data_IF_804815436389
#
_entry.id   IF_804815436389
#
_cell.length_a   1.000
_cell.length_b   1.000
_cell.length_c   1.000
_cell.angle_alpha   90.00
_cell.angle_beta   90.00
_cell.angle_gamma   90.00
#
_symmetry.space_group_name_H-M   'P 1'
#
loop_
_entity.id
_entity.type
_entity.pdbx_description
1 polymer ?
#
# COMPACT_ATOMS: atom_id res chain seq x y z
N UNK A 1 -7.80 5.03 4.62
CA UNK A 1 -6.64 4.23 4.97
C UNK A 1 -6.44 4.21 3.76
N UNK A 2 -7.24 2.37 3.19
CA UNK A 2 -7.28 1.78 1.82
C UNK A 2 -7.18 2.03 0.67
N UNK A 3 -8.15 3.02 0.53
CA UNK A 3 -7.49 4.12 -1.00
C UNK A 3 -6.26 5.06 -0.86
N UNK A 4 -5.33 4.74 -0.10
CA UNK A 4 -4.28 5.79 0.14
C UNK A 4 -3.23 4.97 0.28
N UNK A 5 -3.38 3.42 0.32
CA UNK A 5 -2.43 2.14 0.49
C UNK A 5 -2.29 2.33 -1.09
N UNK A 6 -3.37 1.93 -1.64
CA UNK A 6 -3.33 1.71 -3.12
C UNK A 6 -2.59 2.35 -4.31
N UNK A 7 -2.37 3.68 -3.82
CA UNK A 7 -2.38 5.25 -4.37
C UNK A 7 -0.74 4.95 -4.13
N UNK A 8 -0.43 4.66 -3.05
CA UNK A 8 1.10 4.63 -2.71
C UNK A 8 1.27 3.09 -3.70
N UNK A 9 0.87 2.33 -3.44
CA UNK A 9 1.56 1.48 -4.64
C UNK A 9 1.43 1.58 -5.70
N UNK A 10 0.89 2.14 -6.22
CA UNK A 10 1.01 3.11 -7.66
C UNK A 10 2.36 4.02 -7.56
N UNK A 11 2.24 4.45 -7.40
CA UNK A 11 3.28 5.26 -6.93
C UNK A 11 4.59 4.91 -7.19
N UNK A 12 4.91 3.68 -6.30
CA UNK A 12 6.39 2.89 -5.88
C UNK A 12 6.17 1.97 -7.42
N UNK A 13 5.50 1.55 -8.23
CA UNK A 13 5.26 1.57 -9.28
C UNK A 13 5.85 2.51 -10.38
N UNK A 14 5.56 3.16 -10.59
CA UNK A 14 6.08 4.33 -11.43
C UNK A 14 6.98 4.96 -11.05
N UNK A 15 7.71 4.66 -9.65
CA UNK A 15 9.13 5.10 -9.27
C UNK A 15 9.60 3.71 -9.96
N UNK A 16 9.82 2.97 -9.40
CA UNK A 16 10.34 1.73 -9.85
C UNK A 16 10.44 2.08 -11.43
N UNK A 17 9.75 1.90 -12.33
CA UNK A 17 9.89 2.07 -13.64
C UNK A 17 10.37 3.01 -14.27
N UNK A 18 10.83 4.44 -13.40
CA UNK A 18 11.55 5.56 -13.49
C UNK A 18 13.05 5.05 -13.37
N UNK A 19 13.19 4.18 -11.99
CA UNK A 19 14.66 3.79 -11.60
C UNK A 19 15.39 3.14 -12.58
N UNK A 20 14.66 2.40 -14.10
CA UNK A 20 14.95 2.00 -14.69
C UNK A 20 15.92 2.84 -15.82
N UNK A 21 15.15 4.05 -15.87
CA UNK A 21 15.68 4.77 -17.11
C UNK A 21 16.56 5.92 -16.81
N UNK A 22 16.53 6.41 -15.30
CA UNK A 22 17.41 7.36 -14.66
C UNK A 22 17.77 7.15 -13.13
N UNK A 23 18.86 7.81 -12.85
CA UNK A 23 19.15 7.58 -11.29
C UNK A 23 18.33 8.41 -10.71
N UNK A 24 17.64 7.41 -9.40
CA UNK A 24 16.30 7.98 -8.41
C UNK A 24 16.86 7.96 -7.07
N UNK A 25 16.30 8.53 -5.89
CA UNK A 25 16.98 8.35 -4.76
C UNK A 25 16.31 6.92 -4.59
N UNK A 26 16.97 6.10 -4.01
CA UNK A 26 16.86 4.84 -3.38
C UNK A 26 16.16 4.71 -2.14
N UNK A 27 16.13 5.94 -1.38
CA UNK A 27 15.44 6.05 -0.04
C UNK A 27 14.07 6.36 -0.26
N UNK A 28 13.43 6.58 -1.37
CA UNK A 28 12.19 7.05 -1.96
C UNK A 28 11.36 6.13 -2.38
N UNK A 29 12.29 4.79 -3.18
CA UNK A 29 11.90 3.77 -3.26
C UNK A 29 11.62 3.20 -2.20
N UNK A 30 12.47 2.79 -0.94
CA UNK A 30 12.29 2.20 0.13
C UNK A 30 11.06 2.89 1.10
N UNK A 31 11.17 4.13 1.01
CA UNK A 31 9.75 5.04 1.93
C UNK A 31 8.73 4.56 0.82
N UNK A 32 8.52 4.73 -0.24
CA UNK A 32 7.17 4.08 -0.83
C UNK A 32 6.81 2.55 -0.45
N UNK A 33 7.57 2.17 -0.50
CA UNK A 33 7.33 0.54 -0.62
C UNK A 33 6.52 0.07 1.07
N UNK A 34 7.44 1.00 1.97
CA UNK A 34 7.41 1.06 3.17
C UNK A 34 5.86 2.08 3.77
N UNK A 35 5.48 2.68 3.29
CA UNK A 35 4.81 3.44 2.85
C UNK A 35 3.17 2.68 3.34
N UNK A 36 3.46 1.72 2.42
CA UNK A 36 2.29 0.92 1.58
C UNK A 36 1.67 0.00 3.18
N UNK A 37 2.62 -0.71 3.51
CA UNK A 37 2.33 -1.51 4.53
C UNK A 37 2.03 -1.01 5.84
N UNK A 38 2.36 0.42 6.48
CA UNK A 38 2.41 1.01 7.26
C UNK A 38 0.76 1.90 6.81
N UNK A 39 0.27 2.18 5.99
CA UNK A 39 -0.96 2.58 5.36
C UNK A 39 -2.05 1.64 5.65
N UNK A 40 -2.02 0.16 5.56
CA UNK A 40 -2.34 -1.20 5.87
C UNK A 40 -2.62 -1.44 7.69
N UNK A 41 -1.75 -1.17 8.07
CA UNK A 41 -1.71 -0.85 9.97
C UNK A 41 -2.53 -0.33 10.03
N UNK A 42 -2.20 1.07 9.51
CA UNK A 42 -3.21 2.26 10.06
C UNK A 42 -4.81 1.86 9.61
N UNK A 43 -4.59 1.73 8.65
CA UNK A 43 -6.06 1.75 8.19
C UNK A 43 -6.80 0.32 8.80
N UNK A 44 -6.60 -0.51 9.68
CA UNK A 44 -6.99 -1.60 10.73
C UNK A 44 -7.19 -0.86 11.78
N UNK A 45 -6.34 -0.16 12.47
CA UNK A 45 -6.41 0.74 13.38
C UNK A 45 -7.29 1.59 13.56
N UNK A 46 -7.41 2.13 12.62
CA UNK A 46 -8.33 3.25 11.96
C UNK A 46 -9.79 2.38 12.25
N UNK A 47 -10.43 1.56 11.65
CA UNK A 47 -11.54 0.04 11.78
C UNK A 47 -11.30 -0.61 13.04
N UNK A 48 -11.84 0.36 13.94
CA UNK A 48 -11.72 -0.18 15.26
C UNK A 48 -10.82 -1.27 15.38
N UNK A 49 -9.99 -1.00 15.48
CA UNK A 49 -8.19 -1.77 15.73
C UNK A 49 -8.44 -3.18 15.17
N UNK A 50 -9.05 -3.75 14.21
CA UNK A 50 -9.18 -4.38 12.52
C UNK A 50 -10.25 -5.25 13.48
N UNK A 51 -11.21 -4.91 14.41
CA UNK A 51 -12.01 -5.76 14.76
C UNK A 51 -13.41 -5.92 13.69
N UNK A 52 -13.69 -4.48 12.85
CA UNK A 52 -14.33 -4.21 11.94
C UNK A 52 -13.77 -4.37 10.71
N UNK A 53 -12.75 -5.48 9.90
CA UNK A 53 -12.43 -5.62 9.12
C UNK A 53 -13.01 -6.47 8.24
N UNK A 54 -13.60 -6.21 7.06
CA UNK A 54 -14.07 -6.95 5.63
C UNK A 54 -13.12 -8.03 5.53
N UNK A 55 -13.87 -9.52 6.17
CA UNK A 55 -12.82 -10.70 6.26
C UNK A 55 -12.80 -11.30 4.19
N UNK A 56 -11.74 -11.52 4.41
CA UNK A 56 -12.20 -12.38 2.56
C UNK A 56 -13.08 -13.76 3.14
N UNK A 57 -13.79 -13.89 2.30
CA UNK A 57 -14.92 -15.01 2.30
C UNK A 57 -14.32 -15.49 0.56
N UNK A 58 -14.09 -17.14 1.11
CA UNK A 58 -13.76 -17.84 -0.15
C UNK A 58 -15.26 -17.92 -0.95
N UNK A 59 -15.67 -17.86 -2.31
CA UNK A 59 -16.40 -18.06 -3.10
C UNK A 59 -17.07 -16.81 -2.68
N UNK A 60 -17.58 -16.13 -2.06
CA UNK A 60 -18.49 -15.11 -1.89
C UNK A 60 -19.09 -14.44 -3.20
N UNK A 61 -18.80 -14.41 -4.11
CA UNK A 61 -19.02 -13.99 -5.56
C UNK A 61 -19.28 -14.97 -6.70
N UNK A 62 -19.32 -16.31 -6.08
CA UNK A 62 -19.35 -17.39 -7.35
C UNK A 62 -20.90 -17.27 -7.85
#
# INVERSE_FOLDING_TARGET
LHLARTVSRRAERLAVELASAEEVNGAALTYLNRLSDWLFCAARVANDEGRADVLWSPGANR
#
